data_IF_989675291312
#
_entry.id   IF_989675291312
#
_cell.length_a   1.000
_cell.length_b   1.000
_cell.length_c   1.000
_cell.angle_alpha   90.00
_cell.angle_beta   90.00
_cell.angle_gamma   90.00
#
_symmetry.space_group_name_H-M   'P 1'
#
loop_
_entity.id
_entity.type
_entity.pdbx_description
1 polymer ?
#
# COMPACT_ATOMS: atom_id res chain seq x y z
N UNK A 1 -19.79 -14.09 4.70
CA UNK A 1 -20.85 -15.61 4.39
C UNK A 1 -21.35 -16.36 5.48
N UNK A 2 -20.57 -17.12 6.27
CA UNK A 2 -21.11 -17.69 7.10
C UNK A 2 -22.65 -17.42 7.69
N UNK A 3 -22.57 -16.38 8.79
CA UNK A 3 -23.64 -15.92 9.19
C UNK A 3 -25.30 -15.96 8.21
N UNK A 4 -24.87 -15.68 6.66
CA UNK A 4 -25.94 -15.47 5.55
C UNK A 4 -26.15 -17.19 5.15
N UNK A 5 -25.84 -17.73 5.34
CA UNK A 5 -25.45 -19.04 4.98
C UNK A 5 -25.88 -20.22 5.72
N UNK A 6 -26.33 -21.32 4.66
CA UNK A 6 -26.32 -22.56 5.41
C UNK A 6 -26.21 -23.51 4.74
N UNK A 7 -25.55 -24.83 5.68
CA UNK A 7 -25.12 -26.07 5.66
C UNK A 7 -23.22 -26.34 5.35
N UNK A 8 -22.59 -25.50 5.79
CA UNK A 8 -21.41 -25.60 5.79
C UNK A 8 -21.00 -26.07 7.10
N UNK A 9 -19.81 -27.31 7.22
CA UNK A 9 -19.47 -27.69 8.48
C UNK A 9 -18.29 -27.32 9.25
N UNK A 10 -17.36 -26.80 8.38
CA UNK A 10 -16.37 -25.83 8.49
C UNK A 10 -16.19 -25.02 7.68
N UNK A 11 -15.28 -23.82 8.41
CA UNK A 11 -14.76 -22.67 6.94
C UNK A 11 -13.40 -22.55 7.29
N UNK A 12 -12.46 -22.91 6.05
CA UNK A 12 -11.14 -22.81 6.02
C UNK A 12 -11.50 -21.02 5.42
N UNK A 13 -10.54 -20.10 5.81
CA UNK A 13 -10.23 -18.56 5.41
C UNK A 13 -9.15 -18.17 5.18
N UNK A 14 -8.76 -16.90 4.37
CA UNK A 14 -7.71 -16.39 3.58
C UNK A 14 -7.92 -15.30 3.86
N UNK A 15 -6.72 -14.60 2.88
CA UNK A 15 -6.78 -13.51 2.48
C UNK A 15 -6.27 -11.81 3.23
N UNK A 16 -7.06 -12.41 4.68
CA UNK A 16 -6.93 -11.00 5.71
C UNK A 16 -5.74 -11.34 6.45
N UNK A 17 -5.06 -12.36 6.25
CA UNK A 17 -3.59 -12.79 6.93
C UNK A 17 -3.89 -12.79 8.57
N UNK A 18 -5.28 -13.05 8.80
CA UNK A 18 -5.63 -13.35 9.95
C UNK A 18 -5.07 -15.11 10.88
N UNK A 19 -4.43 -14.32 11.89
CA UNK A 19 -4.14 -15.90 12.27
C UNK A 19 -5.51 -16.16 13.75
N UNK A 20 -5.40 -16.98 12.85
CA UNK A 20 -7.27 -18.56 14.14
C UNK A 20 -7.55 -19.35 13.89
N UNK A 21 -6.73 -20.01 14.91
CA UNK A 21 -6.94 -21.51 15.19
C UNK A 21 -8.23 -22.27 15.17
N UNK A 22 -9.11 -21.49 15.46
CA UNK A 22 -10.90 -21.91 16.14
C UNK A 22 -11.55 -21.10 16.37
N UNK A 23 -12.71 -20.73 15.28
CA UNK A 23 -13.39 -19.74 15.85
C UNK A 23 -14.83 -20.58 15.76
N UNK A 24 -15.59 -20.18 16.57
CA UNK A 24 -17.31 -20.40 16.37
C UNK A 24 -18.23 -19.47 15.85
N UNK A 25 -18.69 -19.59 14.43
CA UNK A 25 -19.59 -18.58 14.04
C UNK A 25 -20.89 -19.12 13.99
N UNK A 26 -21.61 -18.70 14.10
CA UNK A 26 -22.97 -19.37 13.72
C UNK A 26 -23.53 -18.70 12.50
N UNK A 27 -24.27 -19.97 11.54
CA UNK A 27 -24.90 -19.79 10.66
C UNK A 27 -26.47 -19.19 10.66
N UNK A 28 -26.78 -18.89 9.41
CA UNK A 28 -28.21 -18.23 9.48
C UNK A 28 -29.06 -19.56 9.71
N UNK A 29 -29.07 -20.51 10.18
CA UNK A 29 -29.59 -21.72 10.37
C UNK A 29 -29.58 -21.78 12.38
N UNK A 30 -28.71 -21.08 12.94
CA UNK A 30 -28.20 -21.28 14.34
C UNK A 30 -26.85 -22.37 14.71
N UNK A 31 -26.60 -22.84 13.48
CA UNK A 31 -25.76 -24.16 13.74
C UNK A 31 -24.55 -23.34 13.92
N UNK A 32 -23.66 -23.98 15.07
CA UNK A 32 -22.13 -23.07 14.83
C UNK A 32 -21.15 -24.04 13.83
N UNK A 33 -20.42 -23.02 13.11
CA UNK A 33 -19.63 -23.32 12.51
C UNK A 33 -18.26 -23.29 12.34
N UNK A 34 -17.27 -24.14 12.33
CA UNK A 34 -15.98 -24.03 12.74
C UNK A 34 -15.32 -22.61 11.66
N UNK A 35 -14.73 -22.12 11.75
CA UNK A 35 -13.54 -21.16 11.03
C UNK A 35 -12.53 -21.03 11.51
N UNK A 36 -11.37 -20.96 11.10
CA UNK A 36 -9.90 -21.12 10.77
C UNK A 36 -9.13 -20.55 9.52
N UNK A 37 -8.14 -20.02 10.16
CA UNK A 37 -6.86 -19.21 8.94
C UNK A 37 -5.89 -19.47 9.38
N UNK A 38 -4.99 -19.68 8.56
CA UNK A 38 -3.13 -20.00 9.01
C UNK A 38 -2.54 -18.51 9.27
N UNK A 39 -2.79 -17.20 8.92
CA UNK A 39 -2.50 -15.89 8.95
C UNK A 39 -1.42 -16.20 7.48
N UNK A 40 0.01 -16.00 7.62
CA UNK A 40 0.25 -15.26 6.30
C UNK A 40 2.03 -15.75 6.06
N UNK A 41 2.57 -15.95 4.92
CA UNK A 41 4.61 -16.58 4.95
C UNK A 41 4.59 -17.83 5.54
N UNK A 42 3.29 -18.93 5.29
CA UNK A 42 3.61 -20.52 6.04
C UNK A 42 4.19 -20.42 7.18
N UNK A 43 4.13 -19.20 8.05
CA UNK A 43 4.04 -19.18 9.34
C UNK A 43 3.19 -20.02 10.56
N UNK A 44 2.31 -20.35 10.04
CA UNK A 44 1.33 -21.79 10.73
C UNK A 44 0.75 -22.65 9.71
N UNK A 45 0.89 -24.10 9.91
CA UNK A 45 -0.07 -24.80 9.12
C UNK A 45 -0.88 -25.31 10.00
N UNK A 46 -2.00 -25.04 8.85
CA UNK A 46 -3.58 -25.41 9.79
C UNK A 46 -3.66 -26.67 9.32
N UNK A 47 -4.19 -27.33 10.69
CA UNK A 47 -4.41 -29.20 10.29
C UNK A 47 -6.01 -28.77 10.96
N UNK A 48 -6.80 -29.55 9.74
CA UNK A 48 -8.25 -30.07 10.63
C UNK A 48 -8.61 -31.35 10.42
N UNK A 49 -8.91 -32.15 11.44
CA UNK A 49 -9.08 -33.88 11.68
C UNK A 49 -11.05 -33.50 11.60
N UNK A 50 -11.73 -33.97 10.82
CA UNK A 50 -12.91 -34.92 10.49
C UNK A 50 -12.91 -36.38 11.32
N UNK A 51 -13.58 -35.61 12.29
CA UNK A 51 -13.77 -37.58 13.09
C UNK A 51 -14.89 -38.25 12.40
N UNK A 52 -14.56 -39.48 12.54
CA UNK A 52 -16.26 -40.89 12.22
C UNK A 52 -17.51 -40.38 12.71
N UNK A 53 -17.04 -39.76 13.53
CA UNK A 53 -18.97 -39.09 14.22
C UNK A 53 -18.90 -37.68 13.86
N UNK A 54 -18.13 -37.30 12.85
CA UNK A 54 -18.72 -35.88 12.26
C UNK A 54 -18.21 -34.60 12.85
N UNK A 55 -17.34 -35.13 14.23
CA UNK A 55 -16.41 -33.86 14.57
C UNK A 55 -15.53 -32.87 14.03
N UNK A 56 -15.53 -31.51 14.04
CA UNK A 56 -14.31 -30.99 13.32
C UNK A 56 -12.96 -30.50 14.43
N UNK A 57 -12.37 -30.32 14.27
CA UNK A 57 -11.54 -29.85 15.10
C UNK A 57 -10.06 -29.10 14.14
N UNK A 58 -9.69 -28.10 14.35
CA UNK A 58 -8.91 -27.32 13.91
C UNK A 58 -7.32 -27.34 14.60
N UNK A 59 -6.71 -27.17 14.15
CA UNK A 59 -5.18 -26.47 15.01
C UNK A 59 -4.42 -25.64 14.20
N UNK A 60 -3.35 -25.27 14.43
CA UNK A 60 -2.14 -24.40 13.85
C UNK A 60 -1.01 -24.58 14.53
N UNK A 61 -0.50 -25.34 13.55
CA UNK A 61 1.26 -25.53 14.23
C UNK A 61 2.03 -24.64 13.39
N UNK A 62 2.57 -23.95 14.81
CA UNK A 62 3.47 -22.75 14.09
C UNK A 62 5.14 -23.56 14.47
N UNK A 63 5.21 -24.68 14.70
CA UNK A 63 6.72 -25.39 15.61
C UNK A 63 6.52 -26.74 14.73
N UNK A 64 7.37 -26.77 13.35
CA UNK A 64 7.75 -28.26 13.15
C UNK A 64 9.30 -28.31 12.82
N UNK A 65 9.51 -29.72 12.69
CA UNK A 65 11.04 -30.12 12.83
C UNK A 65 11.03 -30.81 11.40
N UNK A 66 12.14 -30.99 10.90
CA UNK A 66 12.77 -31.56 9.71
C UNK A 66 11.82 -31.16 8.27
N UNK A 67 12.77 -31.20 7.61
CA UNK A 67 12.46 -30.52 5.84
C UNK A 67 12.63 -32.03 5.01
N UNK A 68 11.65 -32.41 4.13
CA UNK A 68 11.82 -32.98 2.75
C UNK A 68 13.19 -32.31 2.36
N UNK A 69 13.80 -33.27 2.21
CA UNK A 69 15.39 -32.75 1.56
C UNK A 69 15.41 -32.44 -0.09
N UNK A 70 14.60 -33.30 -1.01
CA UNK A 70 14.14 -32.68 -2.17
C UNK A 70 13.68 -31.44 -2.39
N UNK A 71 12.58 -31.30 -1.74
CA UNK A 71 11.80 -29.69 -1.26
C UNK A 71 12.58 -28.95 -1.23
N UNK A 72 13.40 -28.95 0.02
CA UNK A 72 14.35 -28.11 0.60
C UNK A 72 15.77 -27.50 -0.75
N UNK A 73 16.15 -28.34 -0.99
CA UNK A 73 17.24 -28.48 -2.26
C UNK A 73 16.21 -27.50 -3.70
N UNK A 74 15.36 -27.96 -3.98
CA UNK A 74 14.49 -26.97 -5.12
C UNK A 74 14.37 -25.74 -4.84
N UNK A 75 13.87 -25.89 -3.43
CA UNK A 75 13.28 -24.41 -2.71
C UNK A 75 14.73 -23.41 -2.70
N UNK A 76 15.96 -24.08 -2.29
CA UNK A 76 17.04 -23.24 -1.82
C UNK A 76 18.02 -22.56 -3.35
N UNK A 77 17.75 -23.58 -4.46
CA UNK A 77 18.17 -23.42 -5.97
C UNK A 77 17.19 -22.24 -6.51
N UNK A 78 15.70 -21.73 -6.48
CA UNK A 78 15.02 -20.92 -6.77
C UNK A 78 15.54 -19.58 -5.78
N UNK A 79 15.63 -19.73 -4.44
CA UNK A 79 15.99 -18.79 -3.75
C UNK A 79 17.06 -18.31 -4.39
N UNK A 80 18.41 -18.98 -4.04
CA UNK A 80 19.67 -18.52 -5.13
C UNK A 80 19.66 -17.62 -6.49
N UNK A 81 18.65 -18.21 -7.31
CA UNK A 81 18.44 -18.08 -8.78
C UNK A 81 17.53 -16.56 -8.77
N UNK A 82 16.43 -16.52 -7.31
CA UNK A 82 16.00 -14.91 -7.28
C UNK A 82 17.10 -14.10 -7.31
N UNK A 83 17.77 -14.22 -5.71
CA UNK A 83 19.32 -13.32 -5.45
C UNK A 83 20.23 -13.47 -6.15
N UNK A 84 20.07 -14.08 -7.12
CA UNK A 84 21.88 -13.81 -8.61
C UNK A 84 20.97 -12.64 -9.29
N UNK A 85 19.61 -12.99 -9.21
CA UNK A 85 19.13 -11.84 -10.49
C UNK A 85 18.40 -10.80 -10.07
N UNK A 86 18.33 -10.49 -8.41
CA UNK A 86 17.56 -9.17 -7.98
C UNK A 86 17.90 -9.11 -6.63
N UNK A 87 19.56 -9.48 -6.13
CA UNK A 87 20.10 -8.89 -5.10
C UNK A 87 21.55 -8.12 -5.24
N UNK A 88 21.33 -7.61 -6.63
CA UNK A 88 22.28 -6.60 -6.88
C UNK A 88 22.24 -5.15 -5.85
N UNK A 89 23.48 -5.34 -5.14
CA UNK A 89 22.67 -3.31 -4.29
C UNK A 89 22.55 -2.41 -5.21
N UNK A 90 21.91 -1.64 -5.17
CA UNK A 90 21.24 -0.12 -5.93
C UNK A 90 21.35 1.19 -4.97
N UNK A 91 21.65 0.70 -4.02
CA UNK A 91 21.05 1.97 -2.83
C UNK A 91 21.59 1.63 -1.52
N UNK A 92 21.94 2.37 -0.73
CA UNK A 92 22.01 2.53 1.00
C UNK A 92 20.68 3.60 1.60
N UNK A 93 19.65 2.35 1.84
CA UNK A 93 19.04 3.21 2.89
C UNK A 93 19.84 3.55 4.29
N UNK A 94 19.68 5.14 4.65
CA UNK A 94 20.22 5.68 5.59
C UNK A 94 19.44 5.38 6.98
N UNK A 95 18.16 5.02 7.02
CA UNK A 95 17.23 5.00 8.13
C UNK A 95 16.33 4.21 7.59
N UNK A 96 15.34 3.61 8.43
CA UNK A 96 14.63 2.63 8.67
C UNK A 96 13.43 3.19 7.57
N UNK A 97 12.26 2.48 7.03
CA UNK A 97 11.18 2.67 6.28
C UNK A 97 10.33 1.63 6.75
N UNK A 98 9.22 2.17 7.19
CA UNK A 98 8.10 1.97 7.50
C UNK A 98 7.33 1.85 7.00
N UNK A 99 6.03 0.69 7.25
CA UNK A 99 5.18 0.47 7.08
C UNK A 99 4.45 0.65 8.85
N UNK A 100 4.98 0.11 9.52
CA UNK A 100 3.96 -0.35 10.82
C UNK A 100 4.59 1.19 11.38
N UNK A 101 3.55 1.56 12.37
CA UNK A 101 4.10 2.74 13.57
C UNK A 101 5.04 2.36 14.63
N UNK A 102 6.11 3.05 14.78
CA UNK A 102 7.53 2.46 15.58
C UNK A 102 6.96 2.25 16.82
N UNK A 103 6.04 3.09 17.59
CA UNK A 103 5.68 2.65 18.96
C UNK A 103 5.09 2.13 19.19
N UNK A 104 4.14 1.57 18.25
CA UNK A 104 2.60 0.57 18.34
C UNK A 104 2.74 -0.97 18.29
N UNK A 105 3.85 -0.77 16.96
CA UNK A 105 3.94 -2.25 16.29
C UNK A 105 2.81 -2.29 15.63
N UNK A 106 1.88 -1.44 15.08
CA UNK A 106 0.69 -1.65 14.56
C UNK A 106 0.53 -1.16 12.83
N UNK A 107 0.40 -1.87 11.93
CA UNK A 107 0.11 -1.14 10.22
C UNK A 107 -0.37 -0.13 10.58
N UNK A 108 0.42 1.11 10.16
CA UNK A 108 0.14 2.81 9.85
C UNK A 108 -0.26 2.81 8.56
N UNK A 109 0.69 2.19 7.20
CA UNK A 109 0.57 2.61 5.97
C UNK A 109 -0.98 2.47 5.53
N UNK A 110 -1.30 1.53 6.21
CA UNK A 110 -3.29 1.77 6.16
C UNK A 110 -3.95 2.34 6.39
N UNK A 111 -3.48 3.01 7.59
CA UNK A 111 -4.84 4.24 8.10
C UNK A 111 -3.76 5.73 8.39
N UNK A 112 -2.85 6.28 7.87
CA UNK A 112 -1.70 7.37 7.98
C UNK A 112 -0.64 7.80 7.14
N UNK A 113 0.18 8.20 7.27
CA UNK A 113 1.08 8.66 6.41
C UNK A 113 2.24 7.73 6.95
N UNK A 114 3.57 7.02 6.54
CA UNK A 114 4.96 6.48 6.58
C UNK A 114 6.17 7.57 5.32
N UNK A 115 7.10 7.02 6.16
CA UNK A 115 8.44 7.67 5.47
C UNK A 115 8.42 6.23 4.33
N UNK A 116 8.21 5.15 3.96
CA UNK A 116 7.89 3.99 2.79
C UNK A 116 6.90 5.00 2.12
N UNK A 117 5.75 5.08 2.50
CA UNK A 117 4.67 5.34 1.84
C UNK A 117 4.77 7.05 1.16
N UNK A 118 5.41 7.60 1.49
CA UNK A 118 6.06 9.18 0.66
C UNK A 118 7.28 8.39 -0.04
N UNK A 119 8.10 7.84 0.01
CA UNK A 119 9.16 7.06 -0.77
C UNK A 119 8.54 6.91 -1.92
N UNK A 120 7.61 5.72 -1.70
CA UNK A 120 7.23 5.08 -2.81
C UNK A 120 5.83 6.07 -3.49
N UNK A 121 5.47 6.90 -3.14
CA UNK A 121 4.48 7.80 -3.97
C UNK A 121 5.88 9.12 -4.76
N UNK A 122 6.53 9.37 -3.70
CA UNK A 122 7.12 10.23 -4.86
C UNK A 122 8.49 9.97 -5.82
N UNK A 123 8.64 7.94 -5.84
CA UNK A 123 9.18 8.03 -6.45
C UNK A 123 8.47 7.00 -8.14
N UNK A 124 6.88 7.16 -8.05
CA UNK A 124 6.04 7.60 -9.18
C UNK A 124 5.84 8.81 -9.96
N UNK A 125 6.02 9.70 -8.94
CA UNK A 125 6.07 11.01 -9.13
C UNK A 125 7.41 11.62 -10.03
N UNK A 126 7.88 11.24 -9.23
CA UNK A 126 9.49 11.45 -9.67
C UNK A 126 10.04 10.67 -10.92
N UNK A 127 9.43 9.56 -11.61
CA UNK A 127 9.58 8.93 -12.47
C UNK A 127 8.78 9.08 -13.67
N UNK A 128 7.35 9.71 -13.26
CA UNK A 128 6.51 10.27 -14.46
C UNK A 128 7.05 11.92 -15.12
N UNK A 129 7.54 12.67 -13.79
CA UNK A 129 7.96 14.32 -14.38
C UNK A 129 9.29 13.59 -14.45
N UNK A 130 10.48 12.82 -14.36
CA UNK A 130 12.18 13.16 -14.60
C UNK A 130 12.69 11.86 -15.58
N UNK A 131 11.86 10.84 -15.64
CA UNK A 131 12.44 9.75 -16.62
C UNK A 131 11.58 9.62 -17.89
N UNK A 132 10.41 9.29 -17.60
CA UNK A 132 8.91 9.83 -18.83
C UNK A 132 9.24 11.73 -19.17
N UNK A 133 9.81 11.94 -18.57
CA UNK A 133 9.31 13.61 -19.25
C UNK A 133 7.88 14.12 -19.22
N UNK A 134 7.03 13.21 -18.65
CA UNK A 134 5.84 13.60 -18.66
C UNK A 134 5.19 14.22 -17.90
N UNK A 135 4.15 15.65 -17.59
CA UNK A 135 4.06 16.15 -16.47
C UNK A 135 3.33 15.55 -15.49
N UNK A 136 3.08 15.36 -14.21
CA UNK A 136 2.18 14.57 -13.33
C UNK A 136 2.15 15.82 -11.96
N UNK A 137 1.01 16.29 -12.28
CA UNK A 137 0.56 17.02 -10.70
C UNK A 137 0.12 16.66 -9.40
N UNK A 138 0.26 15.19 -9.41
CA UNK A 138 0.17 14.22 -8.20
C UNK A 138 0.38 12.84 -8.46
N UNK A 139 0.84 11.97 -7.69
CA UNK A 139 0.75 10.67 -7.89
C UNK A 139 0.38 9.83 -6.20
N UNK A 140 -0.15 8.68 -6.56
CA UNK A 140 -1.11 7.86 -4.91
C UNK A 140 -0.65 6.42 -5.49
N UNK A 141 -0.24 6.03 -4.08
CA UNK A 141 0.33 4.69 -3.89
C UNK A 141 -1.20 3.71 -3.17
N UNK A 142 -1.87 3.35 -3.23
CA UNK A 142 -2.63 2.42 -2.31
C UNK A 142 -1.62 1.53 -1.31
N UNK A 143 -1.86 2.28 0.38
CA UNK A 143 -1.27 1.09 1.50
C UNK A 143 -1.11 -0.11 1.38
N UNK A 144 -2.06 -0.65 0.80
CA UNK A 144 -2.03 -2.60 0.49
C UNK A 144 -1.06 -2.70 -0.50
N UNK A 145 -0.97 -1.84 -1.18
CA UNK A 145 0.62 -2.55 -2.36
C UNK A 145 1.86 -1.88 -1.96
N UNK A 146 2.25 -1.89 -0.15
CA UNK A 146 3.09 -1.48 0.35
C UNK A 146 3.25 -2.69 1.20
N UNK A 147 3.83 -3.52 1.08
CA UNK A 147 4.07 -4.77 2.00
C UNK A 147 5.07 -4.69 3.28
N UNK A 148 5.74 -4.47 3.44
CA UNK A 148 6.97 -4.70 4.37
C UNK A 148 7.89 -3.27 4.71
N UNK A 149 8.15 -3.57 6.00
CA UNK A 149 9.39 -2.47 6.32
C UNK A 149 10.38 -2.63 5.72
N UNK A 150 11.51 -1.64 5.71
CA UNK A 150 12.93 -2.10 4.53
C UNK A 150 13.72 -1.13 6.39
N UNK A 151 14.81 -1.99 6.66
CA UNK A 151 15.85 -2.03 7.91
C UNK A 151 16.67 -0.48 6.18
N UNK A 152 17.50 0.08 7.47
CA UNK A 152 18.26 0.46 7.40
C UNK A 152 19.86 -0.16 6.69
N UNK A 153 20.64 0.38 5.21
CA UNK A 153 21.61 -0.90 4.59
C UNK A 153 21.21 -1.04 3.56
N UNK A 154 21.76 -1.86 2.95
CA UNK A 154 22.00 -1.96 1.40
C UNK A 154 20.38 -2.54 0.77
N UNK A 155 19.88 -1.63 -0.26
CA UNK A 155 18.92 -1.81 -1.19
C UNK A 155 19.48 -2.52 -2.39
N UNK A 156 18.37 -3.43 -2.92
CA UNK A 156 18.61 -4.29 -4.35
C UNK A 156 17.35 -4.44 -4.98
N UNK A 157 16.77 -4.48 -6.05
CA UNK A 157 15.76 -4.89 -6.90
C UNK A 157 15.05 -5.85 -6.05
N UNK A 158 15.67 -6.87 -5.47
CA UNK A 158 14.77 -7.80 -4.57
C UNK A 158 14.42 -7.11 -3.84
N UNK A 159 14.60 -5.81 -2.58
CA UNK A 159 14.25 -5.09 -1.93
C UNK A 159 13.17 -4.54 -2.16
N UNK A 160 13.10 -3.66 -3.11
CA UNK A 160 11.73 -3.25 -4.09
C UNK A 160 10.49 -4.39 -4.28
N UNK A 161 10.85 -5.54 -4.84
CA UNK A 161 10.24 -6.74 -5.17
C UNK A 161 9.64 -7.31 -3.77
N UNK A 162 10.25 -6.85 -2.95
CA UNK A 162 9.34 -7.25 -1.22
C UNK A 162 8.27 -6.62 -0.88
N UNK A 163 8.70 -5.20 -1.19
CA UNK A 163 8.09 -4.17 -0.58
C UNK A 163 6.46 -3.71 -1.65
N UNK A 164 6.99 -4.07 -2.75
CA UNK A 164 5.76 -4.15 -3.87
C UNK A 164 5.71 -5.39 -4.65
N UNK A 165 4.87 -6.08 -4.26
CA UNK A 165 5.28 -7.90 -5.02
C UNK A 165 4.42 -7.96 -5.99
N UNK A 166 3.22 -6.59 -6.15
CA UNK A 166 2.23 -7.15 -7.23
C UNK A 166 2.67 -7.13 -9.06
N UNK A 167 3.87 -6.86 -9.31
CA UNK A 167 3.97 -6.56 -10.32
C UNK A 167 2.91 -5.00 -10.89
N UNK A 168 2.25 -4.70 -10.37
CA UNK A 168 1.39 -3.48 -11.01
C UNK A 168 2.46 -2.70 -11.41
N UNK A 169 1.42 -2.35 -12.78
CA UNK A 169 2.13 -1.07 -13.52
C UNK A 169 1.83 0.24 -13.39
N UNK A 170 2.41 0.95 -13.71
CA UNK A 170 2.43 2.61 -13.88
C UNK A 170 1.97 2.89 -14.77
N UNK A 171 0.80 4.08 -14.67
CA UNK A 171 0.16 4.84 -15.44
C UNK A 171 -0.21 6.19 -14.68
N UNK A 172 -0.80 6.97 -16.30
CA UNK A 172 -0.66 8.53 -15.71
C UNK A 172 -1.86 8.41 -16.57
N UNK A 173 -3.07 9.22 -15.51
CA UNK A 173 -4.47 9.73 -15.94
C UNK A 173 -4.14 11.00 -15.58
N UNK A 174 -5.52 11.58 -17.12
CA UNK A 174 -6.12 12.73 -16.49
C UNK A 174 -7.62 13.15 -15.87
N UNK A 175 -7.70 14.08 -14.17
CA UNK A 175 -8.27 13.54 -13.68
C UNK A 175 -9.23 15.10 -13.34
N UNK A 176 -10.22 14.88 -13.00
CA UNK A 176 -11.11 16.73 -12.43
C UNK A 176 -10.20 16.53 -10.66
N UNK A 177 -10.15 17.55 -10.38
CA UNK A 177 -9.87 17.21 -8.74
C UNK A 177 -11.25 17.26 -7.97
N UNK A 178 -11.91 17.00 -8.33
CA UNK A 178 -13.39 16.48 -7.54
C UNK A 178 -13.29 15.11 -7.66
N UNK A 179 -12.19 14.42 -8.53
CA UNK A 179 -11.87 12.59 -8.61
C UNK A 179 -10.86 12.46 -7.52
N UNK A 180 -10.03 13.61 -7.66
CA UNK A 180 -8.89 13.13 -6.59
C UNK A 180 -9.80 13.27 -5.38
N UNK A 181 -10.82 14.77 -4.87
CA UNK A 181 -11.12 15.00 -3.28
C UNK A 181 -11.68 13.73 -3.11
N UNK A 182 -12.48 12.83 -4.19
CA UNK A 182 -13.44 11.40 -3.71
C UNK A 182 -12.41 10.30 -3.61
N UNK A 183 -10.92 10.52 -4.41
CA UNK A 183 -10.61 9.17 -4.12
C UNK A 183 -9.68 9.26 -2.70
N UNK A 184 -9.68 10.22 -2.27
CA UNK A 184 -8.41 10.82 -0.96
C UNK A 184 -9.83 10.66 0.28
N UNK A 185 -11.27 11.14 0.33
CA UNK A 185 -11.53 11.23 0.66
C UNK A 185 -11.86 9.07 1.67
N UNK A 186 -12.61 8.33 -0.22
CA UNK A 186 -12.94 7.01 -0.34
C UNK A 186 -11.32 6.28 0.23
N UNK A 187 -10.57 6.73 0.24
CA UNK A 187 -8.98 6.28 0.85
C UNK A 187 -8.81 6.43 2.66
N UNK A 188 -9.74 7.38 2.78
CA UNK A 188 -9.52 7.64 3.98
C UNK A 188 -10.76 7.36 4.90
N UNK A 189 -11.77 6.61 4.52
CA UNK A 189 -13.05 6.27 4.98
C UNK A 189 -12.84 5.58 6.39
N UNK A 190 -11.75 4.98 6.64
CA UNK A 190 -12.11 4.84 7.92
C UNK A 190 -10.43 5.14 8.78
N UNK A 191 -10.21 5.93 8.61
CA UNK A 191 -9.19 6.74 9.11
C UNK A 191 -9.37 7.15 10.93
N UNK A 192 -8.72 6.84 11.71
CA UNK A 192 -9.28 6.44 12.95
C UNK A 192 -9.99 6.01 13.55
N UNK A 193 -10.88 4.92 12.75
CA UNK A 193 -11.53 3.82 13.22
C UNK A 193 -10.48 2.71 14.10
N UNK A 194 -10.85 2.40 15.48
CA UNK A 194 -9.57 1.04 15.81
C UNK A 194 -10.12 -0.07 15.13
N UNK A 195 -9.00 -0.70 15.33
CA UNK A 195 -9.07 -1.96 14.81
C UNK A 195 -9.42 -1.79 13.18
N UNK A 196 -9.38 -1.03 12.39
CA UNK A 196 -9.97 -0.86 11.07
C UNK A 196 -8.30 -0.59 10.36
N UNK A 197 -8.49 -1.15 9.02
CA UNK A 197 -7.16 -1.03 8.29
C UNK A 197 -7.58 -0.68 6.92
N UNK A 198 -7.44 0.23 5.98
CA UNK A 198 -8.06 0.33 4.47
C UNK A 198 -6.89 -0.11 3.61
N UNK A 199 -6.95 -1.52 2.82
CA UNK A 199 -6.10 -1.75 2.06
C UNK A 199 -5.78 -0.14 0.95
N UNK A 200 -6.75 0.29 0.75
CA UNK A 200 -7.38 1.79 -0.29
C UNK A 200 -6.61 2.78 0.32
N UNK A 201 -6.20 2.90 1.45
CA UNK A 201 -5.61 3.96 2.02
C UNK A 201 -4.70 4.70 0.88
N UNK A 202 -4.18 6.09 0.67
CA UNK A 202 -3.61 6.51 -0.11
C UNK A 202 -2.51 7.44 0.39
N UNK A 203 -1.16 7.09 0.08
CA UNK A 203 0.09 7.47 0.61
C UNK A 203 0.06 8.69 -0.77
N UNK A 204 0.78 9.64 -0.79
CA UNK A 204 0.57 10.93 -2.08
C UNK A 204 1.94 11.46 -2.17
N UNK A 205 2.02 11.95 -3.39
CA UNK A 205 3.31 12.83 -3.62
C UNK A 205 2.58 13.57 -4.59
N UNK A 206 3.49 15.01 -4.59
CA UNK A 206 2.64 16.35 -5.30
C UNK A 206 1.46 17.07 -4.24
N UNK A 207 1.22 16.08 -3.60
CA UNK A 207 -0.14 16.88 -2.74
C UNK A 207 0.38 16.64 -1.15
N UNK A 208 -0.71 17.06 -0.43
CA UNK A 208 -1.54 17.60 0.80
C UNK A 208 -2.38 17.80 1.44
N UNK A 209 -3.04 16.80 2.37
CA UNK A 209 -4.13 17.21 2.83
C UNK A 209 -4.35 17.20 4.15
N UNK A 210 -5.85 17.09 5.15
CA UNK A 210 -6.02 17.03 6.34
C UNK A 210 -7.39 15.90 6.04
N UNK A 211 -7.10 15.13 7.42
CA UNK A 211 -8.27 13.81 8.20
C UNK A 211 -8.92 14.72 8.87
N UNK A 212 -10.53 15.01 9.55
CA UNK A 212 -10.67 14.74 10.47
C UNK A 212 -11.56 13.41 10.92
N UNK A 213 -10.72 12.63 11.40
CA UNK A 213 -11.03 11.68 12.21
C UNK A 213 -12.75 11.48 13.18
N UNK A 214 -12.86 12.53 13.64
CA UNK A 214 -13.63 12.88 14.57
C UNK A 214 -14.95 13.07 13.81
N UNK A 215 -15.15 13.35 12.54
CA UNK A 215 -16.21 13.55 11.20
C UNK A 215 -17.00 12.30 10.68
N UNK A 216 -17.93 11.60 10.92
CA UNK A 216 -18.43 10.45 10.67
C UNK A 216 -17.63 10.50 9.16
N UNK A 217 -18.37 9.03 8.74
CA UNK A 217 -17.54 8.58 7.25
C UNK A 217 -19.11 8.44 6.65
N UNK A 218 -19.43 9.54 5.64
CA UNK A 218 -20.46 9.22 4.40
C UNK A 218 -20.34 9.35 3.42
N UNK A 219 -19.36 8.58 3.07
CA UNK A 219 -18.67 8.28 1.72
C UNK A 219 -19.58 7.17 1.19
N UNK A 220 -20.64 7.02 0.07
CA UNK A 220 -21.08 6.44 -0.83
C UNK A 220 -20.69 4.98 -1.50
N UNK A 221 -20.90 3.54 -1.09
CA UNK A 221 -20.51 2.64 -1.75
C UNK A 221 -21.84 1.76 -1.88
N UNK A 222 -21.93 1.14 -2.82
CA UNK A 222 -22.50 -0.68 -2.55
C UNK A 222 -21.82 -1.69 -1.74
N UNK A 223 -22.88 -2.31 -1.82
CA UNK A 223 -22.76 -3.86 -1.01
C UNK A 223 -21.50 -4.96 -1.32
N UNK A 224 -20.55 -4.00 -2.04
CA UNK A 224 -19.16 -4.54 -2.71
C UNK A 224 -18.38 -3.41 -2.28
N UNK A 225 -18.45 -2.60 -1.56
CA UNK A 225 -17.20 -1.81 -0.94
C UNK A 225 -16.84 -0.83 -2.21
N UNK A 226 -17.70 -0.82 -3.18
CA UNK A 226 -16.92 -0.27 -4.51
C UNK A 226 -18.04 1.50 -4.15
N UNK A 227 -17.09 2.20 -4.41
CA UNK A 227 -17.66 3.71 -4.37
C UNK A 227 -18.90 3.84 -5.75
N UNK A 228 -19.91 4.63 -5.05
CA UNK A 228 -20.72 5.03 -5.86
C UNK A 228 -21.50 6.54 -6.04
N UNK A 229 -20.38 7.25 -4.92
CA UNK A 229 -20.99 9.14 -5.01
C UNK A 229 -19.87 9.37 -3.36
N UNK A 230 -19.88 11.16 -3.92
CA UNK A 230 -19.40 11.90 -3.00
C UNK A 230 -19.83 11.60 -1.70
N UNK A 231 -18.58 12.24 -0.27
CA UNK A 231 -19.37 11.75 0.57
C UNK A 231 -20.28 13.32 1.14
N UNK A 232 -21.36 13.40 2.00
CA UNK A 232 -22.11 14.27 1.89
C UNK A 232 -21.59 15.26 3.21
N UNK A 233 -20.44 14.91 4.06
CA UNK A 233 -19.68 15.45 4.89
C UNK A 233 -18.30 15.08 4.96
N UNK A 234 -17.25 15.85 4.08
CA UNK A 234 -16.06 15.18 4.01
C UNK A 234 -15.45 15.09 5.00
N UNK A 235 -14.64 14.30 5.33
CA UNK A 235 -13.57 14.28 5.95
C UNK A 235 -12.20 14.63 5.96
N UNK A 236 -11.92 14.38 4.67
CA UNK A 236 -10.86 15.49 3.93
C UNK A 236 -11.22 17.12 3.45
N UNK A 237 -10.20 17.63 3.98
CA UNK A 237 -9.69 19.60 3.66
C UNK A 237 -8.42 19.56 3.46
N UNK A 238 -8.72 20.86 3.26
CA UNK A 238 -6.98 21.81 3.39
C UNK A 238 -6.27 20.92 1.75
N UNK A 239 -7.20 19.91 1.00
CA UNK A 239 -6.30 18.99 -0.12
C UNK A 239 -5.58 20.60 -1.04
N UNK A 240 -4.33 20.37 -1.07
CA UNK A 240 -3.52 21.59 -1.66
C UNK A 240 -2.54 20.10 -3.02
N UNK A 241 -2.01 21.00 -3.93
CA UNK A 241 -1.07 20.39 -5.27
C UNK A 241 -0.09 21.46 -5.28
N UNK A 242 1.05 20.47 -5.32
CA UNK A 242 2.45 21.30 -5.72
C UNK A 242 2.49 21.39 -7.07
N UNK A 243 2.71 23.16 -6.76
CA UNK A 243 2.90 23.52 -7.99
C UNK A 243 4.88 24.11 -8.51
N UNK A 244 5.05 23.70 -9.02
CA UNK A 244 6.59 23.29 -9.74
C UNK A 244 7.09 24.92 -9.78
N UNK A 245 6.16 25.23 -10.17
CA UNK A 245 6.83 26.80 -10.88
C UNK A 245 6.85 27.87 -10.07
N UNK A 246 5.66 27.99 -8.81
CA UNK A 246 6.14 28.52 -7.62
C UNK A 246 6.63 28.08 -6.30
N UNK A 247 6.83 26.88 -6.67
CA UNK A 247 7.79 26.17 -5.63
C UNK A 247 6.64 25.94 -3.81
N UNK A 248 5.29 25.91 -4.11
CA UNK A 248 4.73 25.93 -3.43
C UNK A 248 3.54 25.39 -3.47
N UNK A 249 2.56 24.69 -2.15
CA UNK A 249 1.28 23.89 -2.07
C UNK A 249 0.05 25.34 -2.35
N UNK A 250 -0.81 24.52 -3.59
CA UNK A 250 -2.09 25.58 -4.03
C UNK A 250 -3.20 24.41 -3.85
N UNK A 251 -4.17 25.22 -3.19
CA UNK A 251 -5.82 24.75 -3.07
C UNK A 251 -5.70 23.60 -4.41
N UNK A 252 -6.57 22.42 -4.36
CA UNK A 252 -7.27 21.93 -5.25
C UNK A 252 -8.31 22.91 -5.50
N UNK A 253 -8.57 23.00 -6.75
CA UNK A 253 -9.61 23.07 -7.53
C UNK A 253 -10.50 22.17 -8.10
N UNK A 254 -11.47 21.83 -7.79
CA UNK A 254 -12.47 20.72 -8.06
C UNK A 254 -12.83 20.70 -9.32
N UNK A 255 -13.21 21.39 -10.17
CA UNK A 255 -13.39 21.77 -11.51
C UNK A 255 -11.92 21.53 -12.49
N UNK A 256 -11.02 21.78 -11.96
CA UNK A 256 -9.95 21.79 -12.88
C UNK A 256 -9.69 20.27 -13.10
N UNK A 257 -8.71 20.34 -14.17
CA UNK A 257 -7.57 18.84 -14.67
C UNK A 257 -6.42 18.62 -13.94
N UNK A 258 -6.39 17.77 -13.85
CA UNK A 258 -5.24 17.29 -13.20
C UNK A 258 -4.06 15.70 -13.89
N UNK A 259 -2.90 15.63 -14.10
CA UNK A 259 -2.39 14.64 -14.38
C UNK A 259 -1.93 13.82 -12.97
N UNK A 260 -2.87 12.73 -12.92
CA UNK A 260 -2.69 11.94 -11.79
C UNK A 260 -1.89 10.47 -12.29
N UNK A 261 -0.93 10.00 -11.63
CA UNK A 261 0.18 8.69 -11.77
C UNK A 261 -0.37 8.32 -10.74
N UNK A 262 -0.29 7.09 -10.88
CA UNK A 262 -0.52 5.45 -9.81
C UNK A 262 -0.29 4.54 -10.39
N UNK A 263 -0.43 3.25 -9.78
CA UNK A 263 -0.58 1.65 -10.47
C UNK A 263 -2.01 1.75 -10.57
N UNK A 264 -2.06 0.92 -11.81
CA UNK A 264 -2.65 0.30 -12.94
C UNK A 264 -4.07 -0.30 -11.65
N UNK A 265 -3.32 -1.21 -10.43
CA UNK A 265 -4.31 -1.53 -9.79
C UNK A 265 -5.54 -0.78 -9.47
N UNK A 266 -5.23 0.89 -8.90
CA UNK A 266 -5.80 1.90 -8.66
C UNK A 266 -6.90 2.52 -9.34
N UNK A 267 -5.53 2.99 -10.42
CA UNK A 267 -6.26 3.38 -11.42
C UNK A 267 -7.15 3.31 -12.21
N UNK A 268 -6.42 2.64 -13.04
CA UNK A 268 -7.29 1.59 -14.67
C UNK A 268 -8.25 0.31 -14.51
N UNK A 269 -7.91 -0.77 -13.03
CA UNK A 269 -8.93 -1.43 -13.00
C UNK A 269 -9.60 -1.19 -11.95
N UNK A 270 -9.61 0.00 -11.44
CA UNK A 270 -10.46 0.01 -10.03
C UNK A 270 -10.67 -0.24 -8.80
N UNK A 271 -9.42 -1.26 -8.68
CA UNK A 271 -8.97 -1.94 -7.23
C UNK A 271 -9.45 -1.14 -6.50
N UNK A 272 -9.70 -2.02 -5.12
CA UNK A 272 -10.05 -1.46 -3.71
C UNK A 272 -11.53 -0.79 -3.54
N UNK A 273 -11.75 -0.97 -5.20
CA UNK A 273 -13.34 0.18 -5.21
C UNK A 273 -13.16 1.57 -5.54
N UNK A 274 -12.24 1.95 -5.94
CA UNK A 274 -12.07 3.19 -6.39
C UNK A 274 -12.78 3.71 -7.99
N UNK A 275 -14.03 3.44 -7.94
CA UNK A 275 -14.60 3.92 -9.31
C UNK A 275 -14.82 5.02 -9.86
N UNK A 276 -14.33 6.39 -8.81
CA UNK A 276 -14.41 7.49 -9.31
C UNK A 276 -13.59 7.62 -10.54
N UNK A 277 -12.48 7.09 -10.52
CA UNK A 277 -11.41 7.00 -11.36
C UNK A 277 -12.35 6.52 -12.95
N UNK A 278 -13.60 5.42 -13.28
CA UNK A 278 -14.11 5.17 -14.29
C UNK A 278 -14.26 5.90 -15.63
N UNK A 279 -14.23 5.63 -16.64
CA UNK A 279 -13.90 6.94 -17.22
C UNK A 279 -12.80 8.28 -17.87
N UNK A 280 -12.32 7.81 -16.52
CA UNK A 280 -11.06 9.26 -16.77
C UNK A 280 -10.15 8.66 -17.68
N UNK A 281 -9.07 9.48 -18.66
CA UNK A 281 -8.79 9.85 -19.94
C UNK A 281 -7.40 9.37 -19.34
N UNK A 282 -7.05 8.18 -20.14
CA UNK A 282 -5.38 7.68 -20.10
C UNK A 282 -4.59 8.51 -20.59
N UNK A 283 -3.60 9.29 -19.91
CA UNK A 283 -2.57 10.00 -21.05
C UNK A 283 -1.23 8.68 -21.35
N UNK A 284 -1.12 7.91 -20.28
CA UNK A 284 0.31 6.86 -21.01
C UNK A 284 -0.30 5.82 -19.60
N UNK A 285 -0.05 4.77 -20.03
CA UNK A 285 -0.64 3.08 -20.01
C UNK A 285 1.07 2.19 -19.78
N UNK A 286 1.03 1.28 -18.94
CA UNK A 286 1.94 0.49 -18.66
C UNK A 286 3.26 0.76 -19.29
N UNK A 287 3.85 1.93 -18.22
CA UNK A 287 5.24 2.10 -18.21
C UNK A 287 6.33 1.59 -18.09
N UNK A 288 6.57 1.06 -16.45
CA UNK A 288 7.14 0.40 -15.77
C UNK A 288 6.39 -0.42 -14.75
N UNK A 289 7.04 -1.66 -14.11
CA UNK A 289 6.45 -2.38 -12.72
C UNK A 289 6.31 -1.17 -11.78
N UNK A 290 6.18 -1.70 -10.56
CA UNK A 290 5.92 -0.91 -9.42
C UNK A 290 7.15 -0.85 -8.83
N UNK A 291 7.71 -2.28 -8.99
CA UNK A 291 9.69 -2.13 -8.08
C UNK A 291 10.36 -1.55 -8.55
N UNK A 292 10.31 -1.82 -10.22
CA UNK A 292 11.46 -0.97 -10.95
C UNK A 292 11.38 0.71 -11.04
N UNK A 293 9.75 0.79 -10.79
CA UNK A 293 9.87 2.66 -10.79
C UNK A 293 10.55 3.01 -9.20
N UNK A 294 10.40 2.46 -8.23
CA UNK A 294 10.81 2.13 -6.80
C UNK A 294 12.24 2.38 -7.06
N UNK A 295 12.95 1.57 -7.57
CA UNK A 295 14.83 0.89 -8.02
C UNK A 295 14.88 2.17 -8.85
N UNK A 296 14.32 2.97 -9.61
CA UNK A 296 15.00 4.00 -10.56
C UNK A 296 14.84 5.45 -9.64
N UNK A 297 14.17 5.27 -9.03
CA UNK A 297 14.08 6.34 -8.02
C UNK A 297 15.29 6.97 -6.65
N UNK A 298 15.24 5.39 -6.85
CA UNK A 298 16.24 5.18 -5.66
C UNK A 298 17.71 5.07 -6.39
N UNK A 299 17.80 5.29 -7.57
CA UNK A 299 19.17 4.94 -8.51
C UNK A 299 19.22 6.51 -8.85
N UNK A 300 18.33 7.85 -8.01
CA UNK A 300 18.73 8.97 -9.21
C UNK A 300 18.98 9.49 -7.45
N UNK A 301 19.26 8.98 -6.76
CA UNK A 301 19.48 9.96 -5.46
C UNK A 301 21.05 10.32 -4.79
N UNK A 302 21.60 11.28 -4.81
CA UNK A 302 22.81 11.96 -4.58
C UNK A 302 23.19 10.68 -3.44
N UNK A 303 24.62 11.82 -2.88
CA UNK A 303 25.11 11.23 -1.84
C UNK A 303 26.23 10.27 -1.82
N UNK A 304 25.95 9.66 -2.88
CA UNK A 304 27.11 8.63 -3.75
C UNK A 304 28.53 8.14 -2.93
N UNK A 305 28.67 6.58 -2.27
CA UNK A 305 29.62 6.21 -1.37
C UNK A 305 31.02 6.17 -2.39
N UNK A 306 31.66 5.48 -1.90
CA UNK A 306 33.37 4.66 -2.22
C UNK A 306 32.65 3.38 -2.96
N UNK A 307 31.80 2.76 -2.93
CA UNK A 307 30.95 1.80 -4.06
C UNK A 307 30.66 2.38 -5.12
N UNK A 308 29.94 3.54 -4.99
CA UNK A 308 29.40 4.13 -6.19
C UNK A 308 27.72 3.93 -5.90
N UNK A 309 27.26 3.39 -4.59
CA UNK A 309 26.15 3.25 -4.24
C UNK A 309 25.18 4.93 -3.67
N UNK A 310 24.13 5.15 -4.23
CA UNK A 310 23.44 6.34 -3.75
C UNK A 310 23.03 6.45 -2.45
N UNK A 311 22.76 7.15 -1.47
CA UNK A 311 22.40 7.34 -0.03
C UNK A 311 20.86 7.66 0.21
N UNK A 312 20.31 6.79 0.66
CA UNK A 312 18.50 7.49 0.43
C UNK A 312 18.67 8.02 1.63
N UNK A 313 19.02 9.46 2.02
CA UNK A 313 18.34 10.07 2.86
C UNK A 313 17.69 11.77 1.88
N UNK A 314 16.83 12.28 2.86
CA UNK A 314 16.14 13.55 1.84
C UNK A 314 17.12 14.56 1.34
N UNK A 315 17.88 14.63 2.10
CA UNK A 315 18.88 15.61 1.43
C UNK A 315 19.73 15.00 0.02
N UNK A 316 19.66 14.04 -0.44
CA UNK A 316 20.05 13.62 -1.35
C UNK A 316 19.23 13.09 -2.55
N UNK A 317 17.63 13.24 -2.40
CA UNK A 317 16.74 12.89 -3.13
C UNK A 317 16.68 13.89 -4.28
N UNK A 318 16.01 13.41 -5.44
CA UNK A 318 16.15 14.39 -6.66
C UNK A 318 15.09 15.33 -6.70
N UNK A 319 13.85 15.54 -5.23
CA UNK A 319 13.44 16.04 -4.94
C UNK A 319 13.24 16.90 -4.25
N UNK A 320 14.65 17.17 -3.44
CA UNK A 320 15.31 18.45 -2.55
C UNK A 320 15.58 19.84 -3.15
N UNK A 321 16.32 19.59 -4.28
CA UNK A 321 15.82 20.63 -5.23
C UNK A 321 14.54 21.77 -5.79
N UNK A 322 13.24 20.92 -4.96
CA UNK A 322 12.39 21.32 -5.35
C UNK A 322 11.80 21.61 -4.42
N UNK A 323 11.78 23.76 -4.70
CA UNK A 323 11.32 24.81 -3.65
C UNK A 323 10.19 24.47 -2.27
N UNK A 324 10.49 24.25 -1.74
CA UNK A 324 9.04 23.93 -0.14
C UNK A 324 8.23 22.59 -0.76
N UNK A 325 8.87 21.74 -1.17
CA UNK A 325 8.40 20.47 -1.45
C UNK A 325 8.63 19.83 -0.08
N UNK A 326 7.50 18.94 0.39
CA UNK A 326 7.15 18.20 1.69
C UNK A 326 8.09 17.19 1.46
N UNK A 327 9.30 16.46 2.65
CA UNK A 327 10.19 16.04 1.93
C UNK A 327 10.75 15.54 3.68
N UNK A 328 11.03 14.20 3.96
CA UNK A 328 11.03 13.63 5.47
C UNK A 328 11.38 12.64 5.52
N UNK A 329 12.20 11.46 4.68
CA UNK A 329 12.61 10.15 4.63
C UNK A 329 12.84 9.42 6.46
N UNK A 330 13.91 10.42 6.89
CA UNK A 330 13.84 10.15 8.47
C UNK A 330 13.08 10.19 9.56
N UNK A 331 12.18 10.90 9.28
CA UNK A 331 10.38 10.76 9.96
C UNK A 331 9.91 9.13 9.69
N UNK A 332 9.59 8.48 10.70
CA UNK A 332 8.73 7.16 10.34
C UNK A 332 7.52 7.76 10.18
N UNK A 333 6.74 8.50 10.32
CA UNK A 333 5.78 9.72 10.80
C UNK A 333 5.65 10.15 8.79
N UNK A 334 6.48 10.21 8.24
CA UNK A 334 6.63 11.19 6.77
C UNK A 334 6.55 12.85 7.09
N UNK A 335 6.62 13.48 5.86
CA UNK A 335 6.96 14.46 5.65
C UNK A 335 5.70 15.53 5.94
N UNK A 336 4.86 14.93 6.79
CA UNK A 336 3.49 16.02 7.18
C UNK A 336 2.31 16.19 6.12
N UNK A 337 2.83 14.91 4.94
CA UNK A 337 1.47 15.58 3.85
C UNK A 337 -0.04 14.85 4.22
N UNK A 338 0.02 14.03 5.18
CA UNK A 338 -1.29 13.90 5.52
C UNK A 338 -1.50 14.07 7.10
N UNK A 339 -2.36 15.23 7.69
CA UNK A 339 -2.58 15.59 8.61
C UNK A 339 -3.95 15.00 9.28
N UNK A 340 -3.93 14.74 10.71
CA UNK A 340 -5.00 13.81 11.12
C UNK A 340 -5.05 14.87 12.17
N UNK A 341 -6.73 15.64 12.38
CA UNK A 341 -6.62 16.92 13.48
C UNK A 341 -7.94 15.85 13.98
N UNK A 342 -7.80 15.59 15.43
CA UNK A 342 -8.46 14.79 16.37
C UNK A 342 -9.87 15.70 16.60
#
# INVERSE_FOLDING_TARGET
VIAHTHGFTAFIDGHSHTVMANKQVTDASGKAVTLTQTGSYFKNIGKMTVGADGTITTELIDTYEGLDAAVAATASNWISAVDDMLGEEIAVGDTKFYINDPATGKRRIRSGETNLGDFVADGIYTYFNEIEELHCDIAIMNGGGIRTDVEAGPWSFKTCKTVSPFGNVACLMSVTGQQIQDALEFGARFAGAEGKENGGFLQVAGARYTIHPMIPNTVQTNDKNVWTGSAATPRVSNVEIYDKTTGTYQPLDPNATYALAGMNYTLRNLGDGFAMFDGATLIKDYVSEDYLVMSSYAAMFGGVDANGLPHLASANSPLADYPGYLLNYEDPYGAGRIQMIW
#
